data_IF_432739478687
#
_entry.id   IF_432739478687
#
_cell.length_a   1.000
_cell.length_b   1.000
_cell.length_c   1.000
_cell.angle_alpha   90.00
_cell.angle_beta   90.00
_cell.angle_gamma   90.00
#
_symmetry.space_group_name_H-M   'P 1'
#
loop_
_entity.id
_entity.type
_entity.pdbx_description
1 polymer ?
#
# COMPACT_ATOMS: atom_id res chain seq x y z
N UNK A 1 -18.78 37.72 -5.74
CA UNK A 1 -19.44 39.47 -5.77
C UNK A 1 -20.29 39.48 -6.72
N UNK A 2 -21.50 39.95 -6.38
CA UNK A 2 -23.08 40.24 -7.77
C UNK A 2 -22.83 41.82 -7.92
N UNK A 3 -22.44 42.07 -8.95
CA UNK A 3 -22.78 43.65 -9.55
C UNK A 3 -24.59 43.97 -10.14
N UNK A 4 -25.19 44.56 -10.06
CA UNK A 4 -26.62 44.57 -10.91
C UNK A 4 -26.25 46.73 -11.41
N UNK A 5 -26.15 46.27 -12.69
CA UNK A 5 -26.73 47.61 -13.07
C UNK A 5 -27.46 47.68 -14.14
N UNK A 6 -28.57 48.71 -14.08
CA UNK A 6 -29.50 49.12 -14.43
C UNK A 6 -29.91 50.24 -15.10
N UNK A 7 -29.98 50.44 -16.39
CA UNK A 7 -29.63 51.72 -16.65
C UNK A 7 -31.09 51.55 -18.06
N UNK A 8 -32.15 53.07 -18.27
CA UNK A 8 -33.25 53.53 -18.58
C UNK A 8 -33.14 54.53 -19.38
N UNK A 9 -33.09 54.55 -20.65
CA UNK A 9 -32.87 55.48 -21.34
C UNK A 9 -34.23 55.76 -22.16
N UNK A 10 -35.18 57.01 -22.28
CA UNK A 10 -35.81 57.15 -23.25
C UNK A 10 -36.26 58.91 -23.27
N UNK A 11 -37.38 58.87 -24.69
CA UNK A 11 -37.35 59.53 -25.20
C UNK A 11 -38.75 60.80 -24.17
N UNK A 12 -38.04 62.33 -23.65
CA UNK A 12 -39.36 62.56 -23.22
C UNK A 12 -40.78 63.17 -23.71
N UNK A 13 -41.44 62.83 -23.43
CA UNK A 13 -42.89 63.08 -23.83
C UNK A 13 -43.23 62.00 -24.58
N UNK A 14 -42.85 61.01 -25.29
CA UNK A 14 -42.80 59.82 -25.70
C UNK A 14 -43.04 58.31 -25.15
N UNK A 15 -42.01 58.62 -24.45
CA UNK A 15 -41.75 57.51 -24.06
C UNK A 15 -42.41 56.87 -22.26
N UNK A 16 -43.45 57.64 -22.04
CA UNK A 16 -44.34 57.92 -20.72
C UNK A 16 -45.75 57.21 -21.27
N UNK A 17 -45.88 56.86 -22.66
CA UNK A 17 -47.18 56.30 -22.87
C UNK A 17 -47.58 55.02 -22.64
N UNK A 18 -48.38 54.67 -22.14
CA UNK A 18 -48.90 53.33 -21.54
C UNK A 18 -48.45 51.89 -22.43
N UNK A 19 -49.11 52.51 -23.96
CA UNK A 19 -49.38 51.45 -25.09
C UNK A 19 -48.01 51.45 -25.93
N UNK A 20 -47.67 53.04 -26.17
CA UNK A 20 -46.39 52.63 -27.35
C UNK A 20 -45.05 53.64 -26.31
N UNK A 21 -45.02 53.65 -25.42
CA UNK A 21 -43.71 54.40 -24.43
C UNK A 21 -42.70 53.46 -24.74
N UNK A 22 -42.47 51.96 -24.52
CA UNK A 22 -41.73 51.05 -24.94
C UNK A 22 -41.08 50.95 -26.55
N UNK A 23 -41.79 51.62 -27.27
CA UNK A 23 -40.89 51.81 -28.69
C UNK A 23 -40.00 52.94 -28.57
N UNK A 24 -40.29 53.60 -27.80
CA UNK A 24 -39.27 55.21 -27.24
C UNK A 24 -38.49 54.86 -26.32
N UNK A 25 -38.36 54.05 -25.62
CA UNK A 25 -37.48 53.68 -24.51
C UNK A 25 -36.48 52.44 -24.91
N UNK A 26 -35.35 52.09 -24.06
CA UNK A 26 -34.46 51.30 -24.03
C UNK A 26 -34.15 50.94 -22.42
N UNK A 27 -34.19 49.68 -22.11
CA UNK A 27 -33.88 49.08 -20.80
C UNK A 27 -32.80 48.19 -20.99
N UNK A 28 -31.64 48.33 -20.30
CA UNK A 28 -30.63 47.70 -20.40
C UNK A 28 -30.02 46.92 -19.03
N UNK A 29 -30.31 45.87 -18.62
CA UNK A 29 -30.20 45.18 -17.20
C UNK A 29 -29.07 43.93 -17.64
N UNK A 30 -27.98 44.01 -16.74
CA UNK A 30 -26.90 43.37 -16.73
C UNK A 30 -26.08 42.79 -15.21
N UNK A 31 -26.45 41.65 -15.32
CA UNK A 31 -25.63 40.88 -14.05
C UNK A 31 -24.66 40.35 -13.93
N UNK A 32 -23.26 40.65 -13.56
CA UNK A 32 -22.65 40.11 -13.27
C UNK A 32 -21.72 39.71 -12.38
N UNK A 33 -21.69 38.25 -12.48
CA UNK A 33 -21.20 37.81 -11.08
C UNK A 33 -19.65 37.08 -11.02
N UNK A 34 -19.25 37.03 -10.04
CA UNK A 34 -17.87 36.94 -9.86
C UNK A 34 -17.50 35.50 -8.92
N UNK A 35 -17.39 34.50 -9.03
CA UNK A 35 -16.72 33.34 -8.61
C UNK A 35 -15.04 33.15 -8.42
N UNK A 36 -14.47 32.78 -7.66
CA UNK A 36 -13.40 32.53 -6.97
C UNK A 36 -13.28 31.06 -6.73
N UNK A 37 -12.30 29.85 -7.91
CA UNK A 37 -12.59 28.33 -6.99
C UNK A 37 -11.03 28.33 -6.69
N UNK A 38 -10.70 27.41 -5.82
CA UNK A 38 -9.58 27.41 -5.10
C UNK A 38 -9.55 25.60 -5.22
N UNK A 39 -8.85 25.46 -5.44
CA UNK A 39 -8.03 23.75 -5.36
C UNK A 39 -7.05 23.53 -4.44
N UNK A 40 -6.77 22.56 -3.57
CA UNK A 40 -5.57 22.12 -3.37
C UNK A 40 -5.07 20.46 -3.37
N UNK A 41 -4.58 20.01 -2.82
CA UNK A 41 -3.94 19.06 -2.89
C UNK A 41 -3.88 18.68 -1.56
N UNK A 42 -4.06 18.04 -0.34
CA UNK A 42 -4.10 17.44 0.22
C UNK A 42 -3.10 15.90 0.61
N UNK A 43 -2.03 15.96 1.11
CA UNK A 43 -0.90 15.53 1.17
C UNK A 43 -0.99 14.31 2.24
N UNK A 44 -0.80 13.18 1.79
CA UNK A 44 -0.82 12.21 3.67
C UNK A 44 0.88 11.75 3.44
N UNK A 45 1.61 12.30 4.54
CA UNK A 45 2.27 11.87 5.46
C UNK A 45 2.24 10.65 6.48
N UNK A 46 2.44 9.18 5.55
CA UNK A 46 2.85 8.18 6.76
C UNK A 46 4.21 7.83 6.75
N UNK A 47 4.64 7.67 7.95
CA UNK A 47 5.54 6.70 8.53
C UNK A 47 5.81 5.22 8.16
N UNK A 48 6.22 4.77 7.10
CA UNK A 48 6.15 3.05 7.13
C UNK A 48 7.26 2.58 8.00
N UNK A 49 6.57 1.94 8.84
CA UNK A 49 7.99 0.94 9.94
C UNK A 49 8.92 -0.02 9.17
N UNK A 50 9.80 0.92 9.12
CA UNK A 50 11.27 0.06 8.02
C UNK A 50 11.36 -1.28 8.92
N UNK A 51 11.03 -2.43 8.28
CA UNK A 51 11.43 -3.61 8.33
C UNK A 51 12.98 -3.66 9.53
N UNK A 52 13.25 -4.22 10.10
CA UNK A 52 14.60 -4.40 10.82
C UNK A 52 14.87 -5.62 9.92
N UNK A 53 16.51 -5.41 9.48
CA UNK A 53 17.21 -5.87 9.04
C UNK A 53 16.88 -7.24 8.70
N UNK A 54 17.06 -8.05 9.75
CA UNK A 54 16.98 -9.79 10.40
C UNK A 54 15.97 -10.03 9.58
N UNK A 55 14.45 -9.80 9.43
CA UNK A 55 13.45 -9.79 8.62
C UNK A 55 13.65 -9.70 7.01
N UNK A 56 14.48 -8.69 6.84
CA UNK A 56 14.87 -8.83 5.13
C UNK A 56 15.16 -9.83 4.31
N UNK A 57 16.77 -10.17 5.54
CA UNK A 57 17.61 -11.50 5.41
C UNK A 57 16.79 -12.35 5.50
N UNK A 58 15.78 -13.01 6.11
CA UNK A 58 15.06 -14.16 6.57
C UNK A 58 14.57 -14.50 5.10
N UNK A 59 13.80 -13.63 4.79
CA UNK A 59 12.75 -13.75 3.22
C UNK A 59 13.54 -13.52 1.75
N UNK A 60 14.87 -13.28 2.54
CA UNK A 60 16.15 -13.21 0.77
C UNK A 60 16.51 -14.82 0.98
N UNK A 61 16.98 -15.26 2.01
CA UNK A 61 16.99 -16.71 1.85
C UNK A 61 16.07 -17.78 1.69
N UNK A 62 14.64 -17.99 2.08
CA UNK A 62 14.18 -18.23 1.48
C UNK A 62 13.78 -18.28 0.16
N UNK A 63 13.74 -17.08 -0.61
CA UNK A 63 13.61 -17.30 -1.77
C UNK A 63 14.73 -17.71 -2.83
N UNK A 64 16.24 -17.28 -2.43
CA UNK A 64 17.30 -18.71 -2.98
C UNK A 64 17.49 -19.70 -3.07
N UNK A 65 16.58 -20.25 -1.70
CA UNK A 65 16.24 -21.59 -0.98
C UNK A 65 15.07 -22.26 -2.23
N UNK A 66 14.14 -21.77 -2.73
CA UNK A 66 13.67 -22.23 -3.87
C UNK A 66 14.05 -22.36 -5.20
N UNK A 67 15.40 -21.45 -5.50
CA UNK A 67 15.52 -21.55 -7.28
C UNK A 67 16.57 -22.49 -7.13
N UNK A 68 17.07 -23.38 -5.99
CA UNK A 68 17.87 -24.72 -5.93
C UNK A 68 17.18 -25.85 -5.70
N UNK A 69 15.50 -26.05 -5.75
CA UNK A 69 15.19 -27.28 -5.27
C UNK A 69 13.67 -27.58 -5.73
N UNK A 70 13.66 -27.56 -7.33
CA UNK A 70 12.55 -28.82 -7.88
C UNK A 70 13.02 -28.70 -8.87
N UNK A 71 12.91 -30.24 -9.75
CA UNK A 71 12.03 -30.28 -10.82
C UNK A 71 10.67 -30.68 -10.88
N UNK A 72 9.96 -29.70 -11.65
CA UNK A 72 8.81 -29.46 -11.82
C UNK A 72 8.19 -31.29 -11.50
N UNK A 73 7.36 -32.17 -10.95
CA UNK A 73 6.66 -32.64 -11.08
C UNK A 73 4.89 -32.01 -10.72
N UNK A 74 3.69 -32.27 -12.03
CA UNK A 74 2.38 -31.53 -11.62
C UNK A 74 1.79 -32.19 -10.54
N UNK A 75 1.87 -31.00 -9.63
CA UNK A 75 0.85 -31.45 -8.28
C UNK A 75 -0.17 -31.20 -8.60
N UNK A 76 -0.72 -32.61 -7.93
CA UNK A 76 -2.35 -32.80 -8.08
C UNK A 76 -2.92 -31.69 -7.29
N UNK A 77 -4.56 -31.32 -7.53
CA UNK A 77 -5.21 -30.13 -6.39
C UNK A 77 -5.34 -31.40 -5.19
N UNK A 78 -5.24 -30.22 -3.99
CA UNK A 78 -5.37 -30.56 -2.42
C UNK A 78 -6.94 -31.14 -2.25
N UNK A 79 -7.17 -32.51 -2.18
CA UNK A 79 -8.09 -32.21 -1.61
C UNK A 79 -8.94 -32.85 -0.16
N UNK A 80 -9.18 -31.66 0.03
CA UNK A 80 -9.15 -31.60 1.17
C UNK A 80 -10.55 -32.44 2.25
N UNK A 81 -9.64 -33.36 3.07
CA UNK A 81 -10.11 -34.19 3.96
C UNK A 81 -10.54 -33.83 5.43
N UNK A 82 -12.19 -34.42 6.09
CA UNK A 82 -12.54 -33.49 7.12
C UNK A 82 -11.77 -34.14 7.95
N UNK A 83 -11.41 -33.51 9.52
CA UNK A 83 -10.81 -34.41 10.65
C UNK A 83 -11.56 -35.66 11.12
N UNK A 84 -10.96 -36.77 11.26
CA UNK A 84 -11.70 -38.19 11.74
C UNK A 84 -11.35 -37.71 13.24
N UNK A 85 -12.53 -37.93 14.23
CA UNK A 85 -12.45 -37.75 15.56
C UNK A 85 -11.17 -38.95 15.97
N UNK A 86 -10.58 -38.18 17.33
CA UNK A 86 -9.30 -38.81 18.04
C UNK A 86 -9.70 -40.38 18.51
N UNK A 87 -8.89 -41.25 18.13
CA UNK A 87 -9.27 -42.45 19.05
C UNK A 87 -8.14 -42.58 20.46
N UNK A 88 -8.63 -43.06 21.34
CA UNK A 88 -7.92 -43.27 22.61
C UNK A 88 -6.48 -43.51 22.64
N UNK A 89 -5.50 -43.14 23.22
CA UNK A 89 -4.40 -43.52 23.41
C UNK A 89 -3.70 -44.54 23.77
N UNK A 90 -3.21 -45.48 23.37
CA UNK A 90 -2.59 -46.68 23.95
C UNK A 90 -1.07 -45.81 24.71
N UNK A 91 -0.29 -46.65 25.42
CA UNK A 91 0.84 -45.98 26.09
C UNK A 91 2.01 -46.68 25.15
N UNK A 92 3.15 -46.03 24.60
CA UNK A 92 4.14 -46.27 24.34
C UNK A 92 4.79 -47.09 25.42
N UNK A 93 6.00 -48.26 24.94
CA UNK A 93 6.82 -48.76 25.72
C UNK A 93 8.51 -47.92 25.53
N UNK A 94 8.90 -48.10 26.97
CA UNK A 94 10.57 -47.02 27.15
C UNK A 94 11.69 -47.91 26.36
N UNK A 95 12.04 -46.62 25.24
CA UNK A 95 13.58 -46.83 24.22
C UNK A 95 14.63 -46.77 25.74
N UNK A 96 15.64 -47.98 25.56
CA UNK A 96 16.85 -48.06 26.37
C UNK A 96 17.90 -46.97 25.97
N UNK A 97 18.72 -46.36 27.10
CA UNK A 97 19.09 -45.46 26.79
C UNK A 97 20.99 -46.20 26.41
N UNK A 98 21.15 -45.53 25.23
CA UNK A 98 21.90 -45.93 24.54
C UNK A 98 23.34 -44.64 24.80
N UNK A 99 24.48 -45.03 25.57
CA UNK A 99 25.56 -44.14 25.99
C UNK A 99 26.35 -43.67 25.00
N UNK A 100 26.89 -42.27 24.79
CA UNK A 100 27.89 -42.07 23.75
C UNK A 100 29.50 -42.05 24.81
N UNK A 101 30.55 -42.35 24.57
CA UNK A 101 32.10 -42.68 24.38
C UNK A 101 32.19 -41.19 24.22
N UNK A 102 33.20 -40.18 25.19
CA UNK A 102 33.76 -39.30 25.11
C UNK A 102 35.19 -39.36 25.15
N UNK A 103 36.18 -38.77 24.37
CA UNK A 103 37.92 -38.52 24.52
C UNK A 103 38.35 -39.18 23.02
N UNK A 104 39.28 -38.02 22.46
CA UNK A 104 39.93 -36.69 22.75
C UNK A 104 41.77 -37.42 22.55
N UNK A 105 42.32 -37.41 21.68
CA UNK A 105 43.89 -36.89 22.02
C UNK A 105 44.27 -35.55 20.86
N UNK A 106 45.10 -34.87 21.32
CA UNK A 106 46.04 -33.92 20.48
C UNK A 106 47.60 -34.22 20.19
N UNK A 107 47.77 -33.85 18.99
CA UNK A 107 49.56 -33.68 18.78
C UNK A 107 49.79 -32.52 17.60
N UNK A 108 50.73 -31.81 18.69
CA UNK A 108 51.07 -30.74 17.29
C UNK A 108 52.46 -30.40 17.36
N UNK A 109 53.21 -29.60 16.25
CA UNK A 109 54.55 -29.32 15.83
C UNK A 109 55.30 -29.58 14.61
N UNK A 110 55.18 -28.70 13.64
CA UNK A 110 55.84 -28.78 12.47
C UNK A 110 56.48 -27.48 11.77
N UNK A 111 57.95 -27.11 12.10
CA UNK A 111 58.23 -26.07 11.61
C UNK A 111 59.81 -25.32 12.38
N UNK A 112 60.79 -25.81 11.05
CA UNK A 112 62.12 -25.10 11.45
C UNK A 112 63.21 -25.30 11.84
N UNK A 113 64.29 -25.57 11.17
CA UNK A 113 65.79 -25.73 11.60
C UNK A 113 66.18 -25.09 10.03
N UNK A 114 66.98 -23.52 10.89
CA UNK A 114 68.79 -23.86 10.25
C UNK A 114 69.87 -22.92 11.39
N UNK A 115 70.82 -23.54 11.79
CA UNK A 115 71.82 -22.60 11.61
C UNK A 115 73.08 -23.43 11.93
N UNK A 116 74.16 -23.25 11.05
CA UNK A 116 75.55 -23.69 11.37
C UNK A 116 76.71 -22.60 10.25
#
# INVERSE_FOLDING_TARGET
SDEDRRNADRVPGLGDLPTLGRLFSSQRDENIKTQLVLLITPRLLRTLAQPAAHAVEFSAKDAEAVTQAVPAAPRAPPRVQPPAPPAPAAPAPPQGSQMRPFGGVVTPGNGDAPQR
#
